data_IF_894297192609
#
_entry.id   IF_894297192609
#
_cell.length_a   1.000
_cell.length_b   1.000
_cell.length_c   1.000
_cell.angle_alpha   90.00
_cell.angle_beta   90.00
_cell.angle_gamma   90.00
#
_symmetry.space_group_name_H-M   'P 1'
#
loop_
_entity.id
_entity.type
_entity.pdbx_description
1 polymer ?
#
# COMPACT_ATOMS: atom_id res chain seq x y z
N UNK A 1 -37.57 -4.24 -8.92
CA UNK A 1 -36.77 -3.37 -8.98
C UNK A 1 -35.21 -4.14 -9.07
N UNK A 2 -34.24 -3.55 -9.58
CA UNK A 2 -32.97 -4.13 -9.93
C UNK A 2 -31.92 -3.43 -9.17
N UNK A 3 -31.16 -4.92 -8.16
CA UNK A 3 -30.00 -4.08 -7.09
C UNK A 3 -28.90 -3.28 -8.39
N UNK A 4 -28.84 -2.36 -8.33
CA UNK A 4 -27.53 -1.71 -8.31
C UNK A 4 -26.10 -1.97 -7.58
N UNK A 5 -24.97 -1.85 -8.07
CA UNK A 5 -23.52 -2.37 -7.64
C UNK A 5 -23.21 -0.88 -7.13
N UNK A 6 -22.77 -0.66 -5.62
CA UNK A 6 -21.92 0.76 -5.54
C UNK A 6 -20.59 0.21 -4.40
N UNK A 7 -19.56 -0.03 -5.47
CA UNK A 7 -18.31 -0.51 -5.14
C UNK A 7 -17.35 0.44 -5.35
N UNK A 8 -16.36 1.05 -4.26
CA UNK A 8 -15.29 2.04 -4.97
C UNK A 8 -13.76 1.23 -3.95
N UNK A 9 -12.92 1.21 -4.80
CA UNK A 9 -11.44 0.40 -4.65
C UNK A 9 -10.75 1.58 -4.47
N UNK A 10 -9.72 2.00 -3.55
CA UNK A 10 -9.02 3.27 -3.63
C UNK A 10 -7.11 2.83 -3.19
N UNK A 11 -6.31 2.91 -3.85
CA UNK A 11 -5.23 2.80 -3.58
C UNK A 11 -3.99 4.26 -3.32
N UNK A 12 -4.22 5.13 -2.33
CA UNK A 12 -4.06 5.72 -2.09
C UNK A 12 -3.02 6.63 -1.01
N UNK A 13 -2.55 8.08 -0.96
CA UNK A 13 -1.66 8.51 0.02
C UNK A 13 -2.73 9.48 0.99
N UNK A 14 -2.10 9.73 2.59
CA UNK A 14 -3.26 10.18 3.30
C UNK A 14 -2.19 11.95 3.09
N UNK A 15 -3.31 12.67 2.55
CA UNK A 15 -2.84 14.32 2.75
C UNK A 15 -2.73 14.57 3.76
N UNK A 16 -2.57 14.46 5.05
CA UNK A 16 -3.04 15.07 6.29
C UNK A 16 -3.59 13.97 7.23
N UNK A 17 -2.89 14.37 8.68
CA UNK A 17 -3.18 13.33 9.71
C UNK A 17 -4.81 13.22 9.38
N UNK A 18 -5.17 11.67 9.62
CA UNK A 18 -6.59 11.35 10.10
C UNK A 18 -7.18 12.20 11.30
N UNK A 19 -8.44 12.80 11.04
CA UNK A 19 -9.39 13.31 12.22
C UNK A 19 -10.17 12.24 12.52
N UNK A 20 -10.14 12.09 14.22
CA UNK A 20 -11.10 10.90 14.82
C UNK A 20 -12.09 12.33 15.41
N UNK A 21 -13.17 11.90 15.53
CA UNK A 21 -14.22 12.88 15.73
C UNK A 21 -15.13 11.50 16.62
N UNK A 22 -15.96 11.59 17.92
CA UNK A 22 -16.94 11.01 18.24
C UNK A 22 -18.19 11.62 17.73
N UNK A 23 -19.33 10.75 17.58
CA UNK A 23 -20.86 11.05 17.33
C UNK A 23 -21.54 11.44 18.65
N UNK A 24 -22.31 12.19 18.56
CA UNK A 24 -23.73 12.12 19.91
C UNK A 24 -24.01 11.14 20.53
N UNK A 25 -23.78 10.13 19.78
CA UNK A 25 -24.21 8.64 19.88
C UNK A 25 -22.90 7.58 20.85
N UNK A 26 -21.68 8.42 20.70
CA UNK A 26 -20.65 8.18 21.55
C UNK A 26 -19.83 6.86 20.34
N UNK A 27 -20.15 6.95 19.13
CA UNK A 27 -19.63 6.86 18.12
C UNK A 27 -18.27 7.28 17.48
N UNK A 28 -16.84 6.39 17.24
CA UNK A 28 -16.04 6.78 16.51
C UNK A 28 -16.17 7.13 15.30
N UNK A 29 -16.08 7.88 14.21
CA UNK A 29 -15.76 8.51 13.24
C UNK A 29 -14.63 9.27 12.59
N UNK A 30 -13.72 8.69 11.70
CA UNK A 30 -12.57 9.35 11.66
C UNK A 30 -12.75 9.93 9.96
N UNK A 31 -12.85 11.33 9.63
CA UNK A 31 -12.49 11.64 8.50
C UNK A 31 -11.05 12.14 7.79
N UNK A 32 -10.75 11.15 6.91
CA UNK A 32 -9.06 11.16 6.41
C UNK A 32 -9.46 11.96 4.62
N UNK A 33 -8.43 12.30 3.69
CA UNK A 33 -8.51 12.37 2.67
C UNK A 33 -7.14 11.99 2.10
N UNK A 34 -7.37 11.29 0.90
CA UNK A 34 -6.27 10.48 0.22
C UNK A 34 -6.19 10.57 -1.45
N UNK A 35 -5.23 11.17 -1.75
CA UNK A 35 -4.29 11.30 -2.83
C UNK A 35 -3.84 10.51 -3.98
N UNK A 36 -5.25 9.93 -4.88
CA UNK A 36 -4.79 8.90 -6.35
C UNK A 36 -3.81 10.02 -7.39
N UNK A 37 -2.66 9.47 -7.46
CA UNK A 37 -1.66 10.49 -8.81
C UNK A 37 -2.33 9.63 -10.35
N UNK A 38 -2.72 9.74 -11.39
CA UNK A 38 -2.47 9.56 -12.33
C UNK A 38 -1.46 10.42 -13.35
N UNK A 39 -0.72 9.53 -14.59
CA UNK A 39 -0.17 10.49 -15.21
C UNK A 39 -0.27 9.73 -16.62
N UNK A 40 -0.23 10.82 -17.59
CA UNK A 40 -0.37 11.13 -18.72
C UNK A 40 1.02 12.13 -19.64
N UNK A 41 0.71 11.72 -20.97
CA UNK A 41 1.76 11.85 -21.61
C UNK A 41 0.59 12.63 -22.73
N UNK A 42 1.24 14.30 -22.65
CA UNK A 42 0.35 14.69 -23.60
C UNK A 42 1.08 14.56 -25.23
N UNK A 43 -0.04 14.37 -26.38
CA UNK A 43 -0.42 14.16 -27.29
C UNK A 43 0.38 15.40 -28.41
N UNK A 44 0.27 16.24 -27.83
CA UNK A 44 1.24 17.52 -28.45
C UNK A 44 2.50 18.11 -27.99
N UNK A 45 2.38 18.01 -27.09
CA UNK A 45 4.55 18.13 -26.46
C UNK A 45 5.06 17.46 -25.96
N UNK A 46 4.18 15.92 -25.67
CA UNK A 46 5.33 14.73 -25.28
C UNK A 46 5.41 14.59 -23.67
N UNK A 47 5.04 15.93 -22.84
CA UNK A 47 5.68 16.01 -21.64
C UNK A 47 4.48 15.49 -20.64
N UNK A 48 5.01 14.57 -20.15
CA UNK A 48 3.96 13.78 -18.79
C UNK A 48 3.34 14.98 -18.16
N UNK A 49 2.27 14.86 -17.72
CA UNK A 49 1.49 15.69 -17.19
C UNK A 49 0.73 14.86 -15.95
N UNK A 50 1.08 15.17 -15.02
CA UNK A 50 0.37 14.41 -13.70
C UNK A 50 -0.59 15.22 -13.23
N UNK A 51 -1.68 14.19 -12.55
CA UNK A 51 -3.20 14.95 -12.43
C UNK A 51 -3.54 13.86 -10.85
N UNK A 52 -3.61 14.82 -10.20
CA UNK A 52 -3.92 14.55 -8.64
C UNK A 52 -5.49 14.71 -8.22
N UNK A 53 -6.39 13.27 -7.99
CA UNK A 53 -7.87 13.25 -7.47
C UNK A 53 -7.63 13.09 -5.89
N UNK A 54 -7.92 13.95 -5.16
CA UNK A 54 -8.66 13.74 -3.85
C UNK A 54 -10.11 13.02 -3.46
N UNK A 55 -9.52 12.05 -2.95
CA UNK A 55 -10.92 11.45 -2.41
C UNK A 55 -10.84 11.64 -0.75
N UNK A 56 -12.97 12.09 -0.21
CA UNK A 56 -13.08 12.06 1.08
C UNK A 56 -13.49 10.73 1.75
N UNK A 57 -12.93 10.31 2.28
CA UNK A 57 -12.96 9.08 3.49
C UNK A 57 -13.48 9.37 4.61
N UNK A 58 -14.60 8.24 4.72
CA UNK A 58 -15.04 8.74 6.40
C UNK A 58 -15.21 6.42 6.58
N UNK A 59 -14.59 6.48 7.68
CA UNK A 59 -14.52 5.61 8.49
C UNK A 59 -15.08 5.54 10.26
N UNK A 60 -15.57 4.34 10.66
CA UNK A 60 -16.57 4.40 11.45
C UNK A 60 -15.82 3.32 12.33
N UNK A 61 -16.52 3.26 13.38
CA UNK A 61 -16.37 2.50 14.69
C UNK A 61 -14.52 2.29 14.38
N UNK A 62 -14.59 1.16 14.58
CA UNK A 62 -13.09 0.34 14.78
C UNK A 62 -11.78 0.77 14.11
N UNK A 63 -13.01 0.95 12.29
CA UNK A 63 -12.17 1.16 11.06
C UNK A 63 -11.49 3.02 11.22
N UNK A 64 -12.31 3.74 12.42
CA UNK A 64 -11.79 4.85 12.67
C UNK A 64 -10.97 4.76 13.36
N UNK A 65 -10.97 4.36 14.35
CA UNK A 65 -9.83 4.47 15.83
C UNK A 65 -8.48 3.88 15.05
N UNK A 66 -8.79 2.84 14.54
CA UNK A 66 -7.18 1.83 14.03
C UNK A 66 -6.52 2.99 12.57
N UNK A 67 -7.44 3.84 12.40
CA UNK A 67 -6.71 4.95 10.91
C UNK A 67 -6.05 6.00 11.73
N UNK A 68 -6.65 6.54 12.94
CA UNK A 68 -6.47 7.20 13.87
C UNK A 68 -4.85 7.19 14.53
N UNK A 69 -4.76 5.72 15.09
CA UNK A 69 -3.64 5.50 15.61
C UNK A 69 -2.24 5.07 15.11
N UNK A 70 -2.90 4.35 13.15
CA UNK A 70 -2.06 3.93 12.90
C UNK A 70 -1.54 5.08 11.55
N UNK A 71 -1.81 5.49 11.12
CA UNK A 71 -1.77 6.46 9.92
C UNK A 71 -1.48 7.58 10.23
N UNK A 72 -1.25 8.22 9.27
CA UNK A 72 -0.31 9.93 9.65
C UNK A 72 -0.24 10.33 8.10
N UNK A 73 0.01 12.06 8.09
CA UNK A 73 0.15 12.16 6.88
C UNK A 73 1.62 11.93 5.85
N UNK A 74 1.42 11.04 4.71
CA UNK A 74 2.03 10.78 3.49
C UNK A 74 1.91 8.66 3.72
N UNK A 75 0.83 8.49 4.72
CA UNK A 75 0.84 6.88 4.48
C UNK A 75 0.20 6.48 3.65
N UNK A 76 0.27 5.47 3.07
CA UNK A 76 -0.39 4.73 1.66
C UNK A 76 -0.83 3.58 2.43
N UNK A 77 -2.33 3.40 1.52
CA UNK A 77 -3.40 3.07 2.04
C UNK A 77 -4.36 2.36 0.97
N UNK A 78 -4.87 0.89 1.07
CA UNK A 78 -5.95 0.50 0.15
C UNK A 78 -7.32 0.72 0.97
N UNK A 79 -8.08 0.91 0.72
CA UNK A 79 -9.55 1.13 1.00
C UNK A 79 -10.56 1.00 -0.08
N UNK A 80 -11.56 0.15 0.41
CA UNK A 80 -12.97 -1.05 0.08
C UNK A 80 -13.98 0.33 0.23
N UNK A 81 -15.00 0.51 -0.26
CA UNK A 81 -16.11 1.07 0.52
C UNK A 81 -17.49 1.46 -0.73
N UNK A 82 -17.94 2.26 -0.32
CA UNK A 82 -18.78 2.73 -1.02
C UNK A 82 -19.22 3.67 -1.42
N UNK A 83 -19.64 4.81 -2.19
CA UNK A 83 -20.03 6.27 -2.94
C UNK A 83 -21.20 6.85 -1.99
N UNK A 84 -20.89 8.02 -1.29
CA UNK A 84 -22.20 8.35 -0.74
C UNK A 84 -22.75 10.11 -1.11
N UNK A 85 -23.20 10.94 -1.46
CA UNK A 85 -23.42 11.81 -1.45
C UNK A 85 -24.66 12.35 -0.52
N UNK A 86 -24.04 13.62 0.27
CA UNK A 86 -24.81 14.36 0.88
C UNK A 86 -24.69 15.27 0.83
N UNK A 87 -26.10 15.44 0.77
CA UNK A 87 -26.60 17.61 0.32
C UNK A 87 -26.21 18.26 1.89
N UNK A 88 -26.01 19.55 1.56
CA UNK A 88 -26.23 20.11 3.16
C UNK A 88 -26.10 21.52 2.21
N UNK A 89 -26.30 22.71 3.35
CA UNK A 89 -26.67 24.00 2.89
C UNK A 89 -25.60 24.91 3.83
N UNK A 90 -24.75 25.60 2.52
CA UNK A 90 -23.65 26.19 2.76
C UNK A 90 -24.28 27.41 3.83
N UNK A 91 -23.88 28.90 4.57
CA UNK A 91 -23.80 29.77 5.22
C UNK A 91 -24.86 31.08 4.21
N UNK A 92 -24.70 30.94 3.18
CA UNK A 92 -26.01 31.53 2.64
C UNK A 92 -27.20 31.38 1.82
N UNK A 93 -27.10 30.04 2.66
CA UNK A 93 -28.27 28.95 2.18
C UNK A 93 -28.37 28.06 0.84
N UNK A 94 -27.69 28.21 0.20
CA UNK A 94 -27.15 27.52 -1.15
C UNK A 94 -27.30 25.91 -0.92
N UNK A 95 -27.71 25.12 -1.33
CA UNK A 95 -27.93 23.65 -1.35
C UNK A 95 -26.07 23.07 -2.18
N UNK A 96 -25.50 22.76 -1.57
CA UNK A 96 -24.47 21.89 -1.49
C UNK A 96 -24.17 20.16 -1.57
N UNK A 97 -23.41 19.81 -2.68
CA UNK A 97 -23.55 18.16 -2.31
C UNK A 97 -22.22 17.79 -2.22
N UNK A 98 -21.79 17.25 -1.00
CA UNK A 98 -19.98 16.46 -0.58
C UNK A 98 -20.51 15.20 -1.22
N UNK A 99 -19.18 14.65 -1.49
CA UNK A 99 -19.44 12.87 -2.20
C UNK A 99 -18.06 12.10 -1.39
N UNK A 100 -18.32 11.63 -0.50
CA UNK A 100 -17.53 10.62 0.36
C UNK A 100 -17.67 9.08 -0.09
N UNK A 101 -16.37 8.78 0.51
CA UNK A 101 -16.23 7.25 0.11
C UNK A 101 -16.69 6.50 1.81
N UNK A 102 -17.82 6.14 1.89
CA UNK A 102 -17.90 5.49 3.31
C UNK A 102 -17.08 3.97 3.07
N UNK A 103 -15.91 3.92 3.89
CA UNK A 103 -15.05 2.82 3.88
C UNK A 103 -15.98 1.76 4.39
N UNK A 104 -15.40 0.59 3.83
CA UNK A 104 -15.75 -0.91 4.74
C UNK A 104 -15.03 -1.92 5.40
N UNK A 105 -14.13 -1.74 4.45
CA UNK A 105 -12.16 -2.04 4.76
C UNK A 105 -11.25 -1.14 4.43
N UNK A 106 -9.86 -1.50 5.29
CA UNK A 106 -9.31 -0.49 5.21
C UNK A 106 -7.91 -1.34 5.27
N UNK A 107 -6.56 -1.37 4.67
CA UNK A 107 -5.49 -2.08 5.45
C UNK A 107 -4.41 -1.22 4.62
N UNK A 108 -3.43 -0.91 5.47
CA UNK A 108 -2.39 -0.27 5.56
C UNK A 108 -1.40 -0.89 4.49
N UNK A 109 -0.84 -0.06 3.67
CA UNK A 109 0.26 -0.56 2.69
C UNK A 109 1.73 -0.34 2.54
N UNK A 110 2.12 0.96 4.00
CA UNK A 110 3.37 1.30 4.10
C UNK A 110 3.80 0.39 4.55
N UNK A 111 4.91 0.36 4.68
CA UNK A 111 6.35 -0.67 5.49
C UNK A 111 6.16 -0.03 6.65
N UNK A 112 6.10 -1.10 7.43
CA UNK A 112 6.42 -1.17 9.15
C UNK A 112 7.65 0.10 9.21
N UNK A 113 7.69 1.14 9.75
CA UNK A 113 8.81 2.12 10.00
C UNK A 113 9.88 0.90 10.63
N UNK A 114 11.14 1.09 9.62
CA UNK A 114 12.13 0.79 9.89
C UNK A 114 12.71 1.03 11.68
N UNK A 115 12.17 0.57 12.09
CA UNK A 115 12.73 0.12 13.35
C UNK A 115 13.52 -1.36 13.51
N UNK A 116 14.74 -1.06 13.29
CA UNK A 116 15.39 -1.95 12.97
C UNK A 116 15.29 -3.25 14.89
N UNK A 117 14.66 -4.31 14.16
CA UNK A 117 15.37 -5.63 14.97
C UNK A 117 15.98 -6.17 14.21
N UNK A 118 17.18 -6.38 14.38
CA UNK A 118 17.91 -7.30 14.43
C UNK A 118 17.46 -8.47 15.20
N UNK A 119 17.26 -9.23 14.70
CA UNK A 119 16.83 -10.69 15.22
C UNK A 119 18.42 -11.50 14.93
N UNK A 120 18.86 -10.84 16.56
CA UNK A 120 20.29 -11.58 17.01
C UNK A 120 19.59 -12.99 17.04
N UNK A 121 19.79 -14.11 16.37
CA UNK A 121 20.36 -15.17 16.83
C UNK A 121 21.18 -15.85 18.07
N UNK A 122 20.53 -15.58 19.13
CA UNK A 122 21.11 -16.17 20.24
C UNK A 122 21.28 -17.73 19.72
N UNK A 123 22.20 -18.34 19.65
CA UNK A 123 22.49 -19.43 19.49
C UNK A 123 23.78 -19.57 20.82
N UNK A 124 23.09 -20.02 22.25
CA UNK A 124 23.82 -20.25 23.26
C UNK A 124 24.07 -21.57 22.86
N UNK A 125 24.98 -22.25 22.66
CA UNK A 125 24.96 -24.05 22.65
C UNK A 125 26.59 -24.31 22.64
N UNK A 126 27.45 -24.59 23.91
CA UNK A 126 28.78 -24.48 23.61
C UNK A 126 29.53 -26.49 23.34
N UNK A 127 30.95 -26.16 23.02
CA UNK A 127 31.47 -27.51 22.15
C UNK A 127 32.73 -27.26 21.97
N UNK A 128 33.35 -26.93 22.80
CA UNK A 128 34.86 -27.25 22.85
C UNK A 128 35.63 -28.52 21.97
N UNK A 129 36.35 -28.35 20.73
CA UNK A 129 36.68 -29.35 20.65
C UNK A 129 38.16 -28.73 19.50
N UNK A 130 39.30 -28.46 19.85
CA UNK A 130 40.44 -28.91 18.64
C UNK A 130 41.06 -29.78 19.12
N UNK A 131 41.48 -30.58 18.10
CA UNK A 131 42.89 -30.30 17.93
C UNK A 131 42.71 -30.85 16.35
N UNK A 132 44.22 -30.04 15.51
CA UNK A 132 45.28 -30.79 14.77
C UNK A 132 45.88 -31.03 13.94
N UNK A 133 46.42 -30.54 12.91
CA UNK A 133 47.19 -31.21 12.00
C UNK A 133 46.73 -31.86 10.56
N UNK A 134 47.09 -31.12 9.73
CA UNK A 134 48.02 -31.78 8.73
C UNK A 134 47.66 -31.17 6.91
N UNK A 135 48.29 -30.26 6.67
CA UNK A 135 48.99 -30.25 5.59
C UNK A 135 50.01 -31.10 5.15
N UNK A 136 50.25 -31.27 3.43
CA UNK A 136 49.69 -30.93 2.51
C UNK A 136 49.66 -31.73 1.11
N UNK A 137 49.24 -30.93 0.06
CA UNK A 137 50.22 -31.58 -1.61
C UNK A 137 48.73 -31.78 -2.25
N UNK A 138 48.69 -31.33 -3.57
CA UNK A 138 49.25 -31.50 -4.60
C UNK A 138 48.05 -31.92 -6.09
N UNK A 139 48.29 -31.24 -6.99
CA UNK A 139 47.96 -31.44 -8.28
C UNK A 139 47.16 -31.03 -8.89
N UNK A 140 46.45 -29.67 -9.92
CA UNK A 140 46.14 -29.85 -11.01
C UNK A 140 46.25 -31.55 -12.26
N UNK A 141 46.17 -31.29 -13.24
CA UNK A 141 44.73 -30.50 -13.45
C UNK A 141 44.25 -31.89 -15.24
N UNK A 142 42.76 -31.13 -15.46
CA UNK A 142 42.28 -32.02 -16.57
C UNK A 142 40.74 -31.67 -17.24
N UNK A 143 40.65 -30.83 -17.80
CA UNK A 143 40.17 -31.16 -19.11
C UNK A 143 38.73 -31.28 -19.67
N UNK A 144 37.57 -30.30 -19.66
CA UNK A 144 37.09 -31.00 -20.70
C UNK A 144 35.24 -30.49 -20.65
N UNK A 145 35.20 -30.21 -21.20
CA UNK A 145 33.07 -30.52 -21.72
C UNK A 145 32.21 -29.55 -21.59
N UNK A 146 31.99 -28.77 -22.33
CA UNK A 146 30.46 -28.41 -22.38
C UNK A 146 29.83 -29.15 -23.24
N UNK A 147 28.38 -29.08 -22.87
CA UNK A 147 27.48 -28.71 -24.33
C UNK A 147 26.77 -27.90 -23.79
N UNK A 148 26.40 -26.93 -24.95
CA UNK A 148 25.15 -26.52 -25.84
C UNK A 148 23.97 -26.71 -25.04
N UNK A 149 22.65 -25.87 -25.42
CA UNK A 149 21.51 -26.43 -25.61
C UNK A 149 20.38 -26.26 -24.06
N UNK A 150 19.44 -25.58 -24.29
CA UNK A 150 18.91 -24.83 -25.28
C UNK A 150 17.84 -23.56 -24.87
N UNK A 151 18.00 -22.58 -25.70
CA UNK A 151 17.04 -21.42 -25.94
C UNK A 151 15.91 -21.90 -25.76
N UNK A 152 14.78 -21.90 -24.69
CA UNK A 152 13.34 -21.91 -24.94
C UNK A 152 13.17 -20.10 -24.63
N UNK A 153 12.38 -20.01 -25.97
CA UNK A 153 11.61 -18.55 -26.90
C UNK A 153 10.59 -18.53 -25.63
N UNK A 154 10.15 -18.20 -24.91
CA UNK A 154 8.74 -17.71 -24.35
C UNK A 154 8.24 -16.53 -25.05
N UNK A 155 7.86 -17.01 -26.23
CA UNK A 155 6.82 -16.10 -26.90
C UNK A 155 5.71 -15.69 -25.75
N UNK A 156 5.22 -14.44 -25.10
CA UNK A 156 4.24 -13.92 -24.72
C UNK A 156 3.28 -13.06 -25.18
N UNK A 157 2.65 -13.44 -26.04
CA UNK A 157 1.54 -12.65 -26.61
C UNK A 157 0.79 -12.80 -26.09
N UNK A 158 0.62 -11.81 -24.98
CA UNK A 158 -0.62 -11.08 -24.39
C UNK A 158 -1.50 -10.72 -25.33
N UNK A 159 -2.91 -10.99 -25.80
CA UNK A 159 -3.69 -10.62 -26.84
C UNK A 159 -4.64 -9.31 -26.09
N UNK A 160 -4.22 -8.34 -26.02
CA UNK A 160 -5.81 -7.04 -25.77
C UNK A 160 -6.44 -6.77 -26.32
#
# INVERSE_FOLDING_TARGET
MSRGVNKVILVGTLGADPELRQTNSGSSVCNMRIATNDWRRDSATNERVETTEWHNIVLFKRLAEVAERYLKKGSQVYIEGKLRTRKWQDRDGNNRYSTEVIANDMQLLGARGSGGGSYASENQGGGNYMPENSKPSGNSPGSGGAPTGDDADFDDDIPF
#
